data_IF_939820734871
#
_entry.id   IF_939820734871
#
_cell.length_a   1.000
_cell.length_b   1.000
_cell.length_c   1.000
_cell.angle_alpha   90.00
_cell.angle_beta   90.00
_cell.angle_gamma   90.00
#
_symmetry.space_group_name_H-M   'P 1'
#
loop_
_entity.id
_entity.type
_entity.pdbx_description
1 polymer ?
#
# COMPACT_ATOMS: atom_id res chain seq x y z
N UNK A 1 3.98 35.61 -17.30
CA UNK A 1 3.37 35.11 -17.73
C UNK A 1 2.99 34.91 -15.99
N UNK A 2 1.56 35.06 -15.57
CA UNK A 2 1.13 34.95 -14.00
C UNK A 2 1.07 33.46 -13.89
N UNK A 3 1.49 32.76 -12.92
CA UNK A 3 0.98 31.65 -12.14
C UNK A 3 -0.14 31.57 -11.63
N UNK A 4 -1.31 31.03 -11.78
CA UNK A 4 -2.48 31.26 -11.16
C UNK A 4 -2.26 30.31 -9.84
N UNK A 5 -2.28 30.80 -8.54
CA UNK A 5 -1.68 30.53 -7.45
C UNK A 5 -3.02 29.25 -7.69
N UNK A 6 -2.57 27.90 -7.51
CA UNK A 6 -3.69 27.29 -7.64
C UNK A 6 -3.77 26.85 -6.26
N UNK A 7 -5.47 27.36 -6.29
CA UNK A 7 -6.30 27.77 -4.67
C UNK A 7 -5.43 26.01 -3.74
N UNK A 8 -5.38 26.26 -2.50
CA UNK A 8 -5.35 25.17 -1.80
C UNK A 8 -6.24 24.30 -1.79
N UNK A 9 -6.27 23.13 -1.69
CA UNK A 9 -7.22 21.62 -1.97
C UNK A 9 -8.18 22.38 0.12
N UNK A 10 -9.22 22.18 -0.15
CA UNK A 10 -10.35 22.95 1.26
C UNK A 10 -10.69 21.32 1.81
N UNK A 11 -10.81 21.64 2.92
CA UNK A 11 -10.21 20.65 4.12
C UNK A 11 -11.61 19.19 3.80
N UNK A 12 -12.75 20.18 2.98
CA UNK A 12 -13.87 19.15 2.54
C UNK A 12 -13.69 18.43 1.83
N UNK A 13 -12.74 18.94 0.39
CA UNK A 13 -12.18 17.92 -0.30
C UNK A 13 -10.82 16.82 -0.19
N UNK A 14 -10.23 17.66 0.87
CA UNK A 14 -8.86 16.84 1.15
C UNK A 14 -9.49 15.53 2.09
N UNK A 15 -10.59 15.87 2.75
CA UNK A 15 -11.66 14.40 3.31
C UNK A 15 -12.09 13.78 2.80
N UNK A 16 -13.06 14.24 1.66
CA UNK A 16 -13.39 13.67 0.81
C UNK A 16 -12.34 12.46 -0.31
N UNK A 17 -11.14 13.02 -0.82
CA UNK A 17 -10.30 12.19 -1.54
C UNK A 17 -9.30 10.99 -0.74
N UNK A 18 -9.26 11.57 0.36
CA UNK A 18 -8.63 10.40 1.85
C UNK A 18 -9.68 9.69 2.05
N UNK A 19 -11.10 9.97 2.11
CA UNK A 19 -12.14 8.56 2.09
C UNK A 19 -11.68 7.16 1.14
N UNK A 20 -11.82 8.24 0.01
CA UNK A 20 -12.03 7.28 -1.61
C UNK A 20 -10.74 6.41 -1.58
N UNK A 21 -9.30 7.54 -1.29
CA UNK A 21 -8.23 6.32 -1.32
C UNK A 21 -8.26 5.04 -0.04
N UNK A 22 -8.71 5.86 0.91
CA UNK A 22 -8.74 4.59 2.02
C UNK A 22 -9.08 3.38 1.10
N UNK A 23 -10.50 3.38 0.82
CA UNK A 23 -11.50 3.19 0.88
C UNK A 23 -10.42 1.55 -0.60
N UNK A 24 -9.34 2.41 -1.41
CA UNK A 24 -8.61 1.50 -2.51
C UNK A 24 -7.59 0.81 -1.60
N UNK A 25 -7.22 1.67 -0.80
CA UNK A 25 -5.65 0.97 0.18
C UNK A 25 -6.26 0.00 0.66
N UNK A 26 -7.55 -0.21 1.55
CA UNK A 26 -7.67 -1.49 1.76
C UNK A 26 -8.41 -2.39 1.31
N UNK A 27 -8.61 -2.31 0.02
CA UNK A 27 -8.88 -3.40 -1.43
C UNK A 27 -7.38 -3.86 -1.58
N UNK A 28 -6.19 -3.05 -1.71
CA UNK A 28 -5.19 -3.58 -1.98
C UNK A 28 -4.29 -4.12 -1.14
N UNK A 29 -4.21 -3.77 0.21
CA UNK A 29 -3.57 -4.68 0.95
C UNK A 29 -4.59 -5.70 1.40
N UNK A 30 -6.11 -6.09 1.22
CA UNK A 30 -6.69 -7.03 1.57
C UNK A 30 -6.33 -8.24 0.50
N UNK A 31 -6.27 -7.38 -0.54
CA UNK A 31 -5.54 -8.49 -1.87
C UNK A 31 -4.42 -8.97 -1.67
N UNK A 32 -3.17 -7.81 -1.18
CA UNK A 32 -1.55 -8.38 -0.76
C UNK A 32 -1.98 -9.53 0.15
N UNK A 33 -2.52 -8.91 1.35
CA UNK A 33 -2.53 -10.20 2.24
C UNK A 33 -3.61 -11.88 1.96
N UNK A 34 -4.07 -11.87 1.35
CA UNK A 34 -4.87 -12.65 0.24
C UNK A 34 -4.15 -13.83 -0.14
N UNK A 35 -3.30 -12.71 -1.23
CA UNK A 35 -1.75 -13.20 -2.22
C UNK A 35 -1.01 -14.07 -1.63
N UNK A 36 -0.51 -13.46 -0.47
CA UNK A 36 0.33 -14.05 0.34
C UNK A 36 0.46 -15.43 1.39
N UNK A 37 -1.21 -15.03 1.36
CA UNK A 37 -1.34 -16.10 2.05
C UNK A 37 -1.72 -17.41 1.48
N UNK A 38 -2.58 -17.26 0.19
CA UNK A 38 -2.94 -18.76 -0.30
C UNK A 38 -1.41 -18.74 -1.21
N UNK A 39 -0.45 -18.27 -1.26
CA UNK A 39 0.99 -18.86 -1.83
C UNK A 39 1.81 -19.65 -0.56
N UNK A 40 1.74 -19.16 0.16
CA UNK A 40 2.05 -19.71 1.65
C UNK A 40 1.39 -21.17 1.68
N UNK A 41 -0.25 -20.86 1.46
CA UNK A 41 -0.65 -22.72 1.52
C UNK A 41 -0.42 -23.44 0.64
N UNK A 42 -0.27 -22.81 -0.45
CA UNK A 42 0.61 -23.43 -1.53
C UNK A 42 1.65 -24.42 -1.26
N UNK A 43 2.75 -23.76 -1.14
CA UNK A 43 4.19 -23.68 -0.72
C UNK A 43 4.00 -24.79 0.09
N UNK A 44 3.38 -25.19 1.29
CA UNK A 44 3.11 -26.05 2.38
C UNK A 44 3.13 -27.41 2.08
N UNK A 45 2.22 -27.54 0.70
CA UNK A 45 2.02 -28.65 0.06
C UNK A 45 3.10 -29.31 -1.09
N UNK A 46 3.65 -28.34 -1.08
CA UNK A 46 5.21 -28.90 -2.03
C UNK A 46 6.35 -29.17 -1.08
N UNK A 47 6.58 -29.50 0.08
CA UNK A 47 7.35 -29.45 0.84
C UNK A 47 7.92 -30.93 0.79
N UNK A 48 8.18 -31.28 -0.46
CA UNK A 48 9.35 -32.20 -0.73
C UNK A 48 10.77 -31.85 -1.24
N UNK A 49 11.27 -30.43 -0.88
CA UNK A 49 12.64 -29.97 -0.60
C UNK A 49 12.53 -28.93 -1.41
N UNK A 50 11.68 -27.99 -2.16
CA UNK A 50 12.08 -26.89 -2.97
C UNK A 50 11.83 -26.15 -2.15
N UNK A 51 12.59 -24.80 -1.69
CA UNK A 51 12.08 -23.73 -0.93
C UNK A 51 11.37 -22.91 -1.04
N UNK A 52 10.79 -22.16 0.09
CA UNK A 52 9.64 -21.82 -0.16
C UNK A 52 9.38 -19.94 -1.29
N UNK A 53 9.27 -20.07 -2.43
CA UNK A 53 9.39 -19.68 -3.90
C UNK A 53 8.72 -18.65 -4.07
N UNK A 54 7.53 -19.14 -3.86
CA UNK A 54 6.37 -18.54 -4.55
C UNK A 54 5.66 -17.37 -3.43
N UNK A 55 5.71 -17.79 -1.84
CA UNK A 55 5.44 -17.03 -1.31
C UNK A 55 6.06 -15.63 -0.72
N UNK A 56 7.42 -16.03 -0.93
CA UNK A 56 8.05 -14.59 -0.59
C UNK A 56 8.43 -13.92 -1.79
N UNK A 57 8.19 -13.91 -3.20
CA UNK A 57 8.00 -13.37 -4.12
C UNK A 57 6.55 -13.08 -4.08
N UNK A 58 5.63 -13.54 -3.91
CA UNK A 58 4.57 -12.76 -3.67
C UNK A 58 4.84 -11.75 -2.57
N UNK A 59 5.11 -11.84 -1.38
CA UNK A 59 5.27 -11.27 -0.29
C UNK A 59 6.12 -9.62 -0.64
N UNK A 60 7.34 -10.28 -1.46
CA UNK A 60 8.22 -9.00 -1.90
C UNK A 60 7.23 -7.81 -3.01
N UNK A 61 6.50 -8.58 -3.90
CA UNK A 61 5.92 -8.17 -5.04
C UNK A 61 4.64 -6.91 -3.90
N UNK A 62 4.39 -7.49 -2.97
CA UNK A 62 3.56 -6.72 -2.75
C UNK A 62 4.41 -5.70 -1.51
N UNK A 63 5.03 -5.91 -0.84
CA UNK A 63 5.81 -4.98 0.10
C UNK A 63 6.66 -3.80 -0.99
N UNK A 64 6.66 -4.36 -2.80
CA UNK A 64 7.10 -2.93 -3.26
C UNK A 64 5.87 -2.00 -3.83
N UNK A 65 4.83 -2.88 -4.01
CA UNK A 65 3.56 -2.06 -4.35
C UNK A 65 2.96 -1.02 -3.33
N UNK A 66 3.08 -2.28 -1.92
CA UNK A 66 2.64 -0.88 -0.83
C UNK A 66 3.48 0.11 -0.65
N UNK A 67 4.42 -0.21 -0.51
CA UNK A 67 5.85 0.35 0.01
C UNK A 67 6.31 1.99 -0.98
N UNK A 68 6.41 1.45 -2.35
CA UNK A 68 6.26 2.51 -3.47
C UNK A 68 4.82 2.88 -3.44
N UNK A 69 4.14 2.34 -3.80
CA UNK A 69 2.45 3.39 -3.29
C UNK A 69 2.76 4.54 -2.42
N UNK A 70 2.42 3.86 -1.27
CA UNK A 70 3.19 5.20 -0.25
C UNK A 70 3.77 6.14 -0.09
N UNK A 71 5.18 6.34 -1.31
CA UNK A 71 6.15 7.04 -1.39
C UNK A 71 5.47 8.01 -2.62
N UNK A 72 4.89 7.35 -3.81
CA UNK A 72 4.68 8.13 -4.56
C UNK A 72 3.09 8.81 -4.61
N UNK A 73 2.10 8.16 -4.14
CA UNK A 73 0.95 8.90 -3.72
C UNK A 73 0.44 9.57 -2.63
N UNK A 74 1.40 8.89 -1.26
CA UNK A 74 1.16 9.79 -0.02
C UNK A 74 2.47 10.92 -0.10
N UNK A 75 3.23 10.44 -0.71
CA UNK A 75 4.61 11.54 -0.68
C UNK A 75 4.30 12.67 -2.28
N UNK A 76 3.60 12.63 -3.03
CA UNK A 76 3.00 13.27 -4.02
C UNK A 76 2.32 13.74 -3.64
N UNK A 77 1.23 13.59 -2.84
CA UNK A 77 -0.02 14.17 -1.87
C UNK A 77 0.40 15.24 -1.07
N UNK A 78 1.32 15.04 -0.95
CA UNK A 78 2.43 15.85 0.34
C UNK A 78 2.65 16.93 -0.39
N UNK A 79 3.70 16.46 -1.20
CA UNK A 79 4.06 17.42 -2.23
C UNK A 79 3.20 18.63 -2.75
N UNK A 80 2.01 18.09 -3.34
CA UNK A 80 1.23 18.90 -3.98
C UNK A 80 0.01 19.38 -2.53
N UNK A 81 0.80 19.86 -1.25
CA UNK A 81 0.17 20.32 -0.44
C UNK A 81 -1.29 19.64 0.38
N UNK A 82 -1.91 18.63 -0.22
CA UNK A 82 -2.88 17.79 0.04
C UNK A 82 -2.60 16.59 1.19
N UNK A 83 -2.00 17.72 2.56
CA UNK A 83 -1.47 17.02 3.76
C UNK A 83 -2.51 16.31 4.28
N UNK A 84 -3.90 16.03 4.70
CA UNK A 84 -4.38 14.95 5.13
C UNK A 84 -4.29 13.59 4.14
N UNK A 85 -4.98 13.53 3.09
CA UNK A 85 -4.90 12.29 2.23
C UNK A 85 -3.67 11.66 2.28
N UNK A 86 -2.30 12.68 2.17
CA UNK A 86 -0.82 12.36 1.64
C UNK A 86 -0.40 11.52 3.07
N UNK A 87 -0.56 12.01 4.34
CA UNK A 87 -0.24 11.19 5.63
C UNK A 87 -1.01 10.17 6.21
N UNK A 88 -2.49 9.85 5.18
CA UNK A 88 -3.31 8.80 5.22
C UNK A 88 -2.63 7.83 4.44
N UNK A 89 -2.32 8.07 3.57
CA UNK A 89 -1.51 6.95 2.30
C UNK A 89 -0.47 6.65 3.42
N UNK A 90 0.47 7.48 3.69
CA UNK A 90 1.67 6.75 4.05
C UNK A 90 1.65 5.72 5.35
N UNK A 91 0.76 5.94 6.46
CA UNK A 91 -0.12 5.32 7.18
C UNK A 91 0.36 3.40 6.78
N UNK A 92 -1.22 4.29 6.20
CA UNK A 92 -2.18 3.18 5.89
C UNK A 92 -1.06 2.24 5.22
N UNK A 93 -0.70 2.44 3.72
CA UNK A 93 0.22 1.82 3.00
C UNK A 93 1.09 1.08 3.39
N UNK A 94 1.67 1.74 4.31
CA UNK A 94 2.90 1.69 5.50
C UNK A 94 2.34 0.65 6.18
N UNK A 95 1.18 0.58 6.86
CA UNK A 95 0.42 -0.64 8.00
C UNK A 95 0.82 -1.52 7.11
N UNK A 96 0.20 -1.72 5.29
CA UNK A 96 -0.11 -3.01 5.10
C UNK A 96 1.12 -3.20 4.45
N UNK A 97 1.85 -2.83 4.02
CA UNK A 97 3.89 -2.96 4.06
C UNK A 97 4.09 -4.01 5.14
N UNK A 98 3.79 -3.30 6.52
CA UNK A 98 4.25 -4.34 7.19
C UNK A 98 3.63 -5.29 8.05
N UNK A 99 2.08 -5.39 7.81
CA UNK A 99 1.38 -6.50 8.15
C UNK A 99 1.81 -7.99 7.08
N UNK A 100 2.37 -7.58 5.85
CA UNK A 100 2.42 -8.35 4.89
C UNK A 100 4.02 -8.49 5.10
N UNK A 101 4.63 -8.17 5.07
CA UNK A 101 6.23 -8.35 6.15
C UNK A 101 5.86 -9.10 7.46
N UNK A 102 4.99 -8.90 8.54
CA UNK A 102 5.03 -10.01 9.48
C UNK A 102 4.33 -11.33 8.84
N UNK A 103 3.91 -11.68 7.44
CA UNK A 103 3.34 -12.73 7.14
C UNK A 103 4.02 -13.67 6.42
N UNK A 104 5.43 -12.84 6.00
CA UNK A 104 6.51 -13.24 5.07
C UNK A 104 7.71 -14.00 6.16
N UNK A 105 7.36 -13.58 7.43
CA UNK A 105 8.77 -13.97 8.29
C UNK A 105 8.22 -15.11 9.44
N UNK A 106 6.98 -16.05 9.04
CA UNK A 106 6.76 -16.99 9.81
C UNK A 106 6.37 -18.26 8.80
#
# INVERSE_FOLDING_TARGET
>A
MGMRRASEPSTGQQIGVSVLLLVIDFMLIAWSVYGVGMAGWADGYESDGVAPSSASQAASQALWLLGGGAVLTGGGLLALGWRVPGVVQLVVLGFGAALVSSQAAG
#
